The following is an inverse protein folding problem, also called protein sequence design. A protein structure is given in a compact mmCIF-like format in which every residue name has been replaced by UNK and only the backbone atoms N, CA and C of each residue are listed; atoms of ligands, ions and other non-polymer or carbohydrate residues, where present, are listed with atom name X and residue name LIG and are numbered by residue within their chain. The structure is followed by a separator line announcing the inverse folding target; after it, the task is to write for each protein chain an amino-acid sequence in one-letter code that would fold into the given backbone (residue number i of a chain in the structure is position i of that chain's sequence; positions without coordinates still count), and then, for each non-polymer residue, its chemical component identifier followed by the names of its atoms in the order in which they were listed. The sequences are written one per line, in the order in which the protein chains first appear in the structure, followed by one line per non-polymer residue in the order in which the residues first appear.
data_IF_852115933237
#
_entry.id   IF_852115933237
#
_cell.length_a   1.000
_cell.length_b   1.000
_cell.length_c   1.000
_cell.angle_alpha   90.00
_cell.angle_beta   90.00
_cell.angle_gamma   90.00
#
_symmetry.space_group_name_H-M   'P 1'
#
loop_
_entity.id
_entity.type
_entity.pdbx_description
1 polymer ?
#
# COMPACT_ATOMS: atom_id res chain seq x y z
N UNK A 1 -4.33 42.95 17.12
CA UNK A 1 -4.12 41.11 17.25
C UNK A 1 -5.08 40.29 16.76
N UNK A 2 -5.05 39.47 15.39
CA UNK A 2 -6.45 39.39 14.88
C UNK A 2 -6.48 37.39 15.84
N UNK A 3 -8.10 37.35 15.95
CA UNK A 3 -8.03 36.08 16.47
C UNK A 3 -8.11 34.89 15.46
N UNK A 4 -7.43 33.83 15.04
CA UNK A 4 -6.90 32.49 14.40
C UNK A 4 -8.60 32.12 14.74
N UNK A 5 -9.49 31.92 13.76
CA UNK A 5 -10.49 30.97 13.92
C UNK A 5 -10.02 29.45 13.64
N UNK A 6 -10.07 28.61 14.26
CA UNK A 6 -9.45 27.18 14.11
C UNK A 6 -10.20 26.32 13.39
N UNK A 7 -11.71 26.62 12.83
CA UNK A 7 -12.63 25.95 12.49
C UNK A 7 -13.81 26.38 12.22
N UNK A 8 -13.72 26.60 10.88
CA UNK A 8 -14.64 27.49 9.66
C UNK A 8 -16.06 26.24 9.23
N UNK A 9 -16.00 24.93 9.84
CA UNK A 9 -16.37 24.09 9.43
C UNK A 9 -16.43 23.56 7.49
N UNK A 10 -15.24 24.38 7.07
CA UNK A 10 -14.89 24.04 5.11
C UNK A 10 -14.72 22.68 5.29
N UNK A 11 -15.20 21.64 4.36
CA UNK A 11 -15.09 20.42 4.29
C UNK A 11 -13.49 20.64 3.09
N UNK A 12 -13.21 20.97 2.88
CA UNK A 12 -12.09 21.87 1.15
C UNK A 12 -11.51 23.19 1.85
N UNK A 13 -10.48 22.74 0.91
CA UNK A 13 -9.98 24.07 1.57
C UNK A 13 -8.72 23.92 -0.21
N UNK A 14 -8.56 25.24 -0.88
CA UNK A 14 -7.55 25.73 -1.89
C UNK A 14 -6.34 25.61 -1.57
N UNK A 15 -5.73 24.56 -2.79
CA UNK A 15 -3.97 24.41 -2.12
C UNK A 15 -3.09 25.29 -1.52
N UNK A 16 -3.81 26.64 -2.41
CA UNK A 16 -3.15 28.20 -1.74
C UNK A 16 -3.34 27.99 -0.42
N UNK A 17 -4.25 27.66 0.48
CA UNK A 17 -5.04 28.18 1.68
C UNK A 17 -4.30 26.62 2.89
N UNK A 18 -3.79 25.74 1.81
CA UNK A 18 -3.02 24.74 2.97
C UNK A 18 -2.23 25.38 3.86
N UNK A 19 -1.85 26.23 5.09
CA UNK A 19 -1.27 26.13 5.99
C UNK A 19 0.44 25.77 5.93
N UNK A 20 1.29 26.27 5.73
CA UNK A 20 3.03 25.72 6.18
C UNK A 20 2.76 26.24 7.60
N UNK A 21 2.22 26.49 8.66
CA UNK A 21 2.12 26.56 10.02
C UNK A 21 1.65 24.58 10.45
N UNK A 22 0.64 24.23 9.69
CA UNK A 22 -0.17 23.01 9.85
C UNK A 22 0.50 21.91 9.67
N UNK A 23 1.31 22.20 8.39
CA UNK A 23 2.22 20.79 7.41
C UNK A 23 3.48 21.27 7.13
N UNK A 24 4.09 21.76 8.83
CA UNK A 24 5.96 22.08 8.43
C UNK A 24 6.80 21.04 7.84
N UNK A 25 6.39 19.39 7.84
CA UNK A 25 6.95 18.59 7.78
C UNK A 25 6.96 18.53 5.74
N UNK A 26 5.43 19.13 5.36
CA UNK A 26 5.32 19.28 3.68
C UNK A 26 6.35 20.19 3.36
N UNK A 27 6.82 21.36 4.02
CA UNK A 27 6.95 21.85 2.96
C UNK A 27 8.73 22.37 3.90
N UNK A 28 9.27 21.83 5.02
CA UNK A 28 10.72 21.95 5.48
C UNK A 28 11.49 21.81 3.89
N UNK A 29 12.04 21.90 3.14
CA UNK A 29 13.03 21.96 2.23
C UNK A 29 14.32 22.02 2.86
N UNK A 30 14.32 21.66 4.18
CA UNK A 30 15.92 21.36 4.73
C UNK A 30 16.12 19.55 4.53
N UNK A 31 16.51 19.08 3.39
CA UNK A 31 17.24 18.18 3.37
C UNK A 31 16.53 16.29 3.77
N UNK A 32 15.20 16.33 3.85
CA UNK A 32 14.60 15.24 4.77
C UNK A 32 14.09 14.64 3.39
N UNK A 33 14.61 13.91 2.92
CA UNK A 33 14.24 13.10 1.61
C UNK A 33 12.81 12.83 2.03
N UNK A 34 11.53 13.41 1.24
CA UNK A 34 9.95 12.57 1.44
C UNK A 34 10.07 10.87 1.25
N UNK A 35 10.07 9.97 1.82
CA UNK A 35 10.17 8.75 1.45
C UNK A 35 8.80 8.29 1.55
N UNK A 36 7.70 7.29 1.03
CA UNK A 36 6.67 7.04 0.99
C UNK A 36 6.17 6.64 1.96
N UNK A 37 6.88 6.08 3.02
CA UNK A 37 6.51 5.47 4.32
C UNK A 37 6.02 7.45 4.96
N UNK A 38 6.87 8.07 4.68
CA UNK A 38 7.20 9.42 5.74
C UNK A 38 5.74 10.00 5.30
N UNK A 39 5.52 10.29 3.73
CA UNK A 39 4.22 10.71 3.07
C UNK A 39 2.97 10.62 3.51
N UNK A 40 3.04 8.86 3.45
CA UNK A 40 1.83 8.35 3.99
C UNK A 40 1.30 8.51 5.58
N UNK A 41 2.38 8.66 6.27
CA UNK A 41 1.94 9.10 8.06
C UNK A 41 1.79 10.33 7.90
N UNK A 42 2.64 11.53 7.19
CA UNK A 42 2.45 13.03 7.55
C UNK A 42 1.43 13.84 6.95
N UNK A 43 1.05 13.17 5.24
CA UNK A 43 0.00 13.41 4.46
C UNK A 43 -1.38 12.98 4.77
N UNK A 44 -1.99 13.70 5.21
CA UNK A 44 -3.95 13.15 5.72
C UNK A 44 -4.05 12.57 4.11
N UNK A 45 -4.02 13.46 3.43
CA UNK A 45 -4.74 13.18 1.96
C UNK A 45 -4.17 11.75 1.33
N UNK A 46 -2.63 12.08 1.22
CA UNK A 46 -2.17 10.51 0.80
C UNK A 46 -2.56 9.41 1.64
N UNK A 47 -2.66 9.57 3.11
CA UNK A 47 -3.11 7.99 4.04
C UNK A 47 -4.54 7.91 3.46
N UNK A 48 -5.50 9.21 3.76
CA UNK A 48 -6.87 8.81 3.36
C UNK A 48 -6.83 8.26 1.81
N UNK A 49 -6.14 8.35 0.76
CA UNK A 49 -6.40 7.73 -0.58
C UNK A 49 -5.99 6.40 -0.35
N UNK A 50 -4.85 6.01 0.06
CA UNK A 50 -4.52 4.69 -0.44
C UNK A 50 -5.38 4.08 0.38
N UNK A 51 -6.05 4.44 2.00
CA UNK A 51 -6.95 3.85 2.60
C UNK A 51 -8.11 3.24 1.94
N UNK A 52 -8.56 4.35 1.19
CA UNK A 52 -9.80 4.55 0.28
C UNK A 52 -9.86 3.47 -0.63
N UNK A 53 -8.90 3.40 -1.55
CA UNK A 53 -8.69 2.22 -2.38
C UNK A 53 -8.23 0.97 -2.03
N UNK A 54 -7.50 0.57 -0.81
CA UNK A 54 -7.13 -0.70 -0.17
C UNK A 54 -8.29 -1.07 0.49
N UNK A 55 -9.34 -0.38 1.10
CA UNK A 55 -10.91 -0.73 1.72
C UNK A 55 -11.61 -1.40 0.52
N UNK A 56 -11.72 -0.63 -0.12
CA UNK A 56 -12.71 -0.69 -1.68
C UNK A 56 -11.90 -2.02 -2.02
N UNK A 57 -10.56 -2.31 -2.44
CA UNK A 57 -10.65 -3.36 -3.42
C UNK A 57 -11.11 -4.87 -2.52
N UNK A 58 -10.72 -4.50 -0.75
CA UNK A 58 -10.72 -5.95 -0.03
C UNK A 58 -12.72 -5.91 0.60
N UNK A 59 -13.24 -5.17 0.05
CA UNK A 59 -14.58 -5.19 0.09
C UNK A 59 -15.97 -5.75 -0.59
N UNK A 60 -14.72 -5.98 -2.24
CA UNK A 60 -15.54 -6.75 -2.73
C UNK A 60 -15.70 -8.54 -3.08
N UNK A 61 -16.99 -8.31 -3.19
CA UNK A 61 -17.57 -9.93 -3.19
C UNK A 61 -16.95 -10.78 -4.65
N UNK A 62 -16.34 -11.95 -4.04
CA UNK A 62 -15.73 -12.70 -5.65
C UNK A 62 -16.26 -14.06 -5.24
N UNK A 63 -16.18 -14.45 -6.32
CA UNK A 63 -16.17 -16.32 -6.77
C UNK A 63 -15.20 -16.54 -7.45
N UNK A 64 -14.08 -17.45 -6.91
CA UNK A 64 -12.95 -18.49 -7.60
C UNK A 64 -13.81 -19.41 -8.33
N UNK A 65 -13.34 -19.76 -9.30
CA UNK A 65 -13.64 -20.86 -10.68
C UNK A 65 -12.65 -21.48 -11.04
N UNK A 66 -12.90 -22.48 -11.12
CA UNK A 66 -12.08 -23.62 -11.85
C UNK A 66 -12.81 -24.32 -12.40
N UNK A 67 -12.58 -24.47 -14.11
CA UNK A 67 -12.81 -24.74 -15.36
C UNK A 67 -14.57 -24.19 -15.20
N UNK A 68 -14.44 -22.88 -15.51
CA UNK A 68 -15.84 -21.89 -14.82
C UNK A 68 -17.07 -22.57 -14.13
N UNK A 69 -16.64 -23.53 -12.94
CA UNK A 69 -17.18 -23.73 -12.00
C UNK A 69 -16.84 -23.35 -11.19
N UNK A 70 -17.79 -22.86 -9.92
CA UNK A 70 -17.64 -22.30 -8.46
C UNK A 70 -16.82 -23.43 -8.00
N UNK A 71 -16.03 -23.04 -7.43
CA UNK A 71 -14.68 -23.54 -6.57
C UNK A 71 -14.72 -23.27 -4.62
N UNK A 72 -14.67 -23.67 -3.71
CA UNK A 72 -14.35 -23.52 -2.52
C UNK A 72 -12.36 -23.36 -2.76
N UNK A 73 -12.53 -22.33 -1.95
CA UNK A 73 -10.94 -22.69 -1.81
C UNK A 73 -10.11 -21.58 -0.60
N UNK A 74 -9.38 -22.98 -0.28
CA UNK A 74 -8.62 -22.75 1.22
C UNK A 74 -8.59 -21.16 1.57
N UNK A 75 -7.71 -20.09 0.94
CA UNK A 75 -7.49 -19.28 1.25
C UNK A 75 -8.21 -18.20 1.02
N UNK A 76 -9.69 -18.58 0.49
CA UNK A 76 -10.90 -17.36 0.31
C UNK A 76 -10.71 -16.13 1.21
N UNK A 77 -11.13 -16.31 2.36
CA UNK A 77 -11.38 -15.97 3.47
C UNK A 77 -10.38 -15.10 3.81
N UNK A 78 -8.87 -15.14 3.95
CA UNK A 78 -7.67 -14.41 3.75
C UNK A 78 -7.63 -13.88 2.68
N UNK A 79 -8.35 -13.74 1.40
CA UNK A 79 -7.70 -13.12 0.25
C UNK A 79 -8.43 -11.38 0.23
N UNK A 80 -9.61 -11.10 1.00
CA UNK A 80 -9.83 -9.26 1.04
C UNK A 80 -8.59 -8.75 2.07
N UNK A 81 -7.93 -9.63 3.04
CA UNK A 81 -6.55 -8.90 4.29
C UNK A 81 -5.41 -9.03 3.26
N UNK A 82 -5.36 -9.89 2.09
CA UNK A 82 -4.53 -9.74 1.24
C UNK A 82 -4.09 -9.08 -0.01
N UNK A 83 -5.64 -8.73 -0.30
CA UNK A 83 -5.44 -7.99 -1.43
C UNK A 83 -5.28 -6.04 -1.02
N UNK A 84 -5.88 -6.17 0.02
CA UNK A 84 -6.11 -4.83 0.78
C UNK A 84 -4.57 -4.48 1.06
N UNK A 85 -4.05 -5.29 1.65
CA UNK A 85 -2.39 -5.16 1.68
C UNK A 85 -1.65 -4.94 0.29
N UNK A 86 -1.80 -5.95 -0.67
CA UNK A 86 -1.75 -5.46 -2.04
C UNK A 86 -1.60 -3.97 -2.99
N UNK A 87 -2.66 -3.65 -2.64
CA UNK A 87 -3.25 -2.91 -3.17
C UNK A 87 -2.50 -1.75 -2.39
N UNK A 88 -2.71 -1.39 -0.70
CA UNK A 88 -1.59 -0.33 -0.23
C UNK A 88 -0.23 -0.28 -0.41
N UNK A 89 0.02 -1.74 -0.57
CA UNK A 89 1.57 -1.54 -0.96
C UNK A 89 2.20 -1.05 -2.67
N UNK A 90 1.01 -1.71 -3.92
CA UNK A 90 1.35 -0.66 -4.94
C UNK A 90 1.00 0.42 -5.15
N UNK A 91 0.30 1.18 -4.06
CA UNK A 91 0.22 2.73 -4.22
C UNK A 91 1.14 3.41 -3.51
N UNK A 92 2.06 2.92 -2.38
CA UNK A 92 2.96 2.89 -1.96
C UNK A 92 4.58 3.19 -2.74
N UNK A 93 4.75 1.17 -3.07
CA UNK A 93 6.30 1.27 -3.68
C UNK A 93 6.12 0.97 -5.11
N UNK A 94 4.98 1.13 -5.72
CA UNK A 94 4.60 0.76 -7.14
C UNK A 94 4.85 -1.01 -6.94
N UNK A 95 4.86 -1.69 -6.43
CA UNK A 95 4.99 -2.90 -5.83
C UNK A 95 4.49 -3.70 -4.91
N UNK A 96 4.10 -5.33 -5.10
CA UNK A 96 3.56 -5.52 -3.89
C UNK A 96 4.09 -7.48 -4.23
N UNK A 97 4.21 -8.01 -2.94
CA UNK A 97 4.64 -9.44 -3.23
C UNK A 97 4.31 -10.92 -2.16
N UNK A 98 4.04 -11.82 -2.92
CA UNK A 98 3.03 -12.85 -1.87
C UNK A 98 4.49 -13.88 -2.09
N UNK A 99 4.47 -14.12 -0.52
CA UNK A 99 5.47 -15.55 -0.75
C UNK A 99 4.62 -16.76 -0.62
N UNK A 100 4.83 -17.57 -1.82
CA UNK A 100 4.07 -19.20 -1.89
C UNK A 100 4.46 -19.87 -0.48
N UNK A 101 4.12 -20.21 0.42
CA UNK A 101 4.58 -21.15 1.08
C UNK A 101 3.41 -22.10 0.81
N UNK A 102 4.51 -23.31 0.14
CA UNK A 102 4.53 -24.56 -0.61
C UNK A 102 5.37 -25.68 0.47
N UNK A 103 4.72 -27.06 -0.06
CA UNK A 103 5.24 -28.16 0.34
C UNK A 103 5.65 -28.66 -0.82
N UNK A 104 6.33 -29.98 -0.84
CA UNK A 104 6.67 -30.43 -2.19
C UNK A 104 5.21 -30.59 -3.39
N UNK A 105 4.60 -31.00 -2.75
CA UNK A 105 2.71 -32.06 -3.32
C UNK A 105 2.14 -30.56 -3.26
N UNK A 106 2.23 -29.63 -2.34
CA UNK A 106 0.32 -28.49 -2.34
C UNK A 106 0.89 -27.06 -1.52
N UNK A 107 0.15 -25.66 -2.32
CA UNK A 107 0.24 -24.85 -1.97
C UNK A 107 -0.08 -25.35 -0.06
N UNK A 108 0.30 -24.48 0.26
CA UNK A 108 -0.33 -24.04 2.11
C UNK A 108 -0.66 -22.94 2.58
N UNK A 109 -0.08 -21.93 1.93
CA UNK A 109 -0.41 -20.49 2.56
C UNK A 109 0.22 -19.43 1.52
N UNK A 110 -0.40 -18.36 1.61
CA UNK A 110 -0.24 -17.64 0.72
C UNK A 110 0.29 -16.11 1.88
N UNK A 111 1.35 -15.71 2.32
CA UNK A 111 2.14 -14.85 2.76
C UNK A 111 2.30 -13.32 2.33
N UNK A 112 1.77 -12.10 2.38
CA UNK A 112 2.19 -10.93 2.09
C UNK A 112 3.68 -10.42 2.70
N UNK A 113 4.78 -10.07 1.75
CA UNK A 113 5.55 -9.18 2.54
C UNK A 113 5.30 -8.33 1.60
N UNK A 114 5.86 -6.92 3.03
CA UNK A 114 6.63 -5.91 2.23
C UNK A 114 7.54 -5.63 1.55
N UNK A 115 6.94 -4.47 0.54
CA UNK A 115 7.76 -4.29 -0.67
C UNK A 115 8.87 -3.61 -0.73
N UNK A 116 9.25 -2.83 0.53
CA UNK A 116 10.70 -2.68 1.22
C UNK A 116 11.31 -2.92 1.79
N UNK A 117 10.90 -4.75 2.43
CA UNK A 117 11.98 -5.38 2.15
C UNK A 117 11.82 -6.23 1.02
N UNK A 118 11.95 -5.91 0.36
CA UNK A 118 11.76 -7.26 -1.61
C UNK A 118 12.95 -6.14 -2.15
N UNK A 119 13.83 -6.81 -2.78
CA UNK A 119 15.09 -6.62 -4.12
C UNK A 119 14.63 -7.41 -5.13
N UNK A 120 14.29 -7.04 -5.96
CA UNK A 120 14.17 -8.09 -7.05
C UNK A 120 15.96 -7.71 -7.87
N UNK A 121 15.92 -9.49 -8.48
CA UNK A 121 17.11 -9.63 -9.04
C UNK A 121 16.76 -9.61 -10.24
N UNK A 122 17.64 -8.86 -10.97
CA UNK A 122 17.82 -8.73 -12.50
C UNK A 122 19.32 -9.17 -12.84
N UNK A 123 18.94 -9.54 -14.22
CA UNK A 123 20.42 -10.00 -15.01
C UNK A 123 20.04 -9.47 -16.27
N UNK A 124 20.88 -9.09 -16.92
CA UNK A 124 21.31 -8.08 -18.28
C UNK A 124 20.11 -9.10 -19.43
N UNK A 125 20.94 -10.39 -19.18
CA UNK A 125 20.42 -11.18 -20.48
C UNK A 125 19.09 -12.20 -20.00
N UNK A 126 18.94 -12.71 -18.70
CA UNK A 126 18.01 -13.60 -18.20
C UNK A 126 16.69 -12.34 -17.87
N UNK A 127 17.06 -11.70 -17.57
CA UNK A 127 15.53 -10.26 -17.19
C UNK A 127 15.42 -10.81 -15.46
N UNK A 128 13.99 -10.89 -15.62
CA UNK A 128 14.19 -11.24 -13.40
C UNK A 128 14.62 -12.57 -12.88
N UNK A 129 15.53 -12.83 -12.47
CA UNK A 129 15.91 -14.08 -11.81
C UNK A 129 15.21 -14.42 -10.52
N UNK A 130 15.19 -13.58 -9.68
CA UNK A 130 14.49 -13.68 -8.31
C UNK A 130 14.41 -12.54 -7.74
N UNK A 131 14.45 -12.75 -6.29
CA UNK A 131 13.64 -12.03 -5.69
C UNK A 131 15.19 -12.41 -3.77
N UNK A 132 15.27 -11.55 -3.61
CA UNK A 132 16.35 -11.10 -2.48
C UNK A 132 15.44 -10.36 -0.88
N UNK A 133 15.30 -10.87 0.04
CA UNK A 133 14.60 -11.06 1.10
C UNK A 133 15.58 -10.40 2.15
N UNK A 134 15.73 -8.52 2.76
CA UNK A 134 15.83 -8.15 3.76
C UNK A 134 15.60 -7.88 4.65
N UNK A 135 15.71 -9.21 5.75
CA UNK A 135 14.90 -9.06 7.44
C UNK A 135 16.29 -8.32 8.04
N UNK A 136 15.72 -7.03 8.23
CA UNK A 136 16.93 -6.51 9.48
C UNK A 136 17.08 -7.11 10.56
#
# INVERSE_FOLDING_TARGET
MKKSIYFNGAKSIPLEALDRMLFPELFDDSKTSITEAKSYEAVAWVYRAVQLRANAISSIPFVILQDEEPVDFELADRLPQLLQLTEASLNLYGAAYWLKERNLIRLRDLRWAAARTIKPRLDREAGLVGFERRLG
#
